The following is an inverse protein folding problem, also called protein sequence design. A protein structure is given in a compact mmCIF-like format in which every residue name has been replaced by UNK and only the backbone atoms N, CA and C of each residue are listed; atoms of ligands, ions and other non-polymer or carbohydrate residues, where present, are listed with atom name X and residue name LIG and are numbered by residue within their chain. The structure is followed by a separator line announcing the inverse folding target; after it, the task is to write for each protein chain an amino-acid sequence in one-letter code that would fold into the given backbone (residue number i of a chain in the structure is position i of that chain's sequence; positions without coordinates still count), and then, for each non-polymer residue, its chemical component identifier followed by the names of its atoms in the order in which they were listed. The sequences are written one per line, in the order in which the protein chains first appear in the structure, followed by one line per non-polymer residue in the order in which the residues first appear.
data_IF_793718559894
#
_entry.id   IF_793718559894
#
_cell.length_a   1.000
_cell.length_b   1.000
_cell.length_c   1.000
_cell.angle_alpha   90.00
_cell.angle_beta   90.00
_cell.angle_gamma   90.00
#
_symmetry.space_group_name_H-M   'P 1'
#
loop_
_entity.id
_entity.type
_entity.pdbx_description
1 polymer ?
#
# COMPACT_ATOMS: atom_id res chain seq x y z
N UNK A 1 -38.05 2.46 22.57
CA UNK A 1 -37.33 3.59 21.40
C UNK A 1 -35.67 3.10 21.43
N UNK A 2 -35.47 2.62 20.35
CA UNK A 2 -34.11 2.25 20.00
C UNK A 2 -33.42 3.51 19.47
N UNK A 3 -32.06 3.89 19.96
CA UNK A 3 -31.73 5.23 19.66
C UNK A 3 -30.47 4.60 18.93
N UNK A 4 -30.36 4.74 17.91
CA UNK A 4 -29.81 4.56 16.18
C UNK A 4 -29.18 5.74 16.50
N UNK A 5 -27.85 6.34 17.32
CA UNK A 5 -27.13 6.95 16.82
C UNK A 5 -26.19 6.75 15.69
N UNK A 6 -26.87 7.30 14.59
CA UNK A 6 -26.12 7.65 13.53
C UNK A 6 -24.91 8.88 13.87
N UNK A 7 -23.52 8.06 13.42
CA UNK A 7 -22.37 8.59 13.10
C UNK A 7 -22.54 9.79 12.71
N UNK A 8 -23.07 11.58 13.27
CA UNK A 8 -23.19 12.60 12.12
C UNK A 8 -21.67 12.76 11.53
N UNK A 9 -21.15 12.23 10.76
CA UNK A 9 -20.24 12.63 9.61
C UNK A 9 -20.07 14.53 9.13
N UNK A 10 -21.08 15.42 9.17
CA UNK A 10 -20.95 17.04 9.66
C UNK A 10 -20.71 17.64 10.69
N UNK A 11 -20.17 16.87 11.91
CA UNK A 11 -20.62 18.20 12.46
C UNK A 11 -18.89 18.56 12.69
N UNK A 12 -18.52 19.90 13.03
CA UNK A 12 -16.96 19.90 13.05
C UNK A 12 -16.40 19.54 14.09
N UNK A 13 -17.37 18.92 15.48
CA UNK A 13 -17.10 18.23 16.97
C UNK A 13 -15.93 16.96 16.18
N UNK A 14 -17.13 16.30 15.17
CA UNK A 14 -16.69 14.87 14.75
C UNK A 14 -15.20 15.37 13.71
N UNK A 15 -15.22 16.23 13.06
CA UNK A 15 -13.73 16.30 12.33
C UNK A 15 -12.83 17.16 13.34
N UNK A 16 -13.38 17.60 14.72
CA UNK A 16 -12.15 18.02 15.72
C UNK A 16 -11.30 16.68 16.33
N UNK A 17 -12.86 15.82 16.28
CA UNK A 17 -12.18 14.65 17.03
C UNK A 17 -11.47 13.97 15.92
N UNK A 18 -11.24 13.76 14.59
CA UNK A 18 -10.28 13.06 13.58
C UNK A 18 -9.09 14.00 13.56
N UNK A 19 -8.96 15.52 14.46
CA UNK A 19 -7.92 16.58 13.87
C UNK A 19 -6.88 16.23 15.18
N UNK A 20 -6.67 14.96 15.48
CA UNK A 20 -5.55 13.93 16.16
C UNK A 20 -4.58 13.66 15.62
N UNK A 21 -4.73 13.30 14.16
CA UNK A 21 -3.47 12.59 13.43
C UNK A 21 -3.10 13.18 12.11
N UNK A 22 -1.80 14.09 12.18
CA UNK A 22 -1.02 14.73 10.69
C UNK A 22 -0.50 13.59 9.99
N UNK A 23 -1.02 14.10 8.86
CA UNK A 23 -0.53 12.48 8.15
C UNK A 23 0.07 13.60 6.66
N UNK A 24 1.03 13.55 6.35
CA UNK A 24 2.69 13.98 5.67
C UNK A 24 2.16 13.32 4.55
N UNK A 25 1.74 13.40 3.39
CA UNK A 25 2.43 12.69 2.11
C UNK A 25 3.15 13.03 1.17
N UNK A 26 4.82 12.88 0.73
CA UNK A 26 5.23 12.90 -0.48
C UNK A 26 5.62 11.83 -1.75
N UNK A 27 4.80 11.94 -2.72
CA UNK A 27 5.09 11.36 -3.62
C UNK A 27 5.68 12.04 -4.93
N UNK A 28 7.05 11.14 -5.21
CA UNK A 28 7.22 11.91 -6.35
C UNK A 28 7.85 10.59 -7.17
N UNK A 29 7.13 11.18 -8.63
CA UNK A 29 7.84 10.64 -10.00
C UNK A 29 9.50 10.47 -10.28
N UNK A 30 10.43 9.94 -10.02
CA UNK A 30 12.03 9.96 -10.19
C UNK A 30 12.54 9.74 -11.56
N UNK A 31 11.39 8.91 -12.38
CA UNK A 31 11.79 7.96 -13.42
C UNK A 31 10.62 7.36 -14.51
N UNK A 32 10.35 7.60 -15.69
CA UNK A 32 9.02 6.55 -16.15
C UNK A 32 8.91 5.48 -15.25
N UNK A 33 10.11 4.67 -14.64
CA UNK A 33 9.74 3.69 -13.58
C UNK A 33 9.86 3.72 -12.49
N UNK A 34 10.18 4.19 -11.97
CA UNK A 34 10.40 4.42 -10.75
C UNK A 34 9.95 5.81 -9.75
N UNK A 35 8.49 5.46 -9.00
CA UNK A 35 8.22 6.17 -8.11
C UNK A 35 8.49 5.84 -6.89
N UNK A 36 8.44 7.06 -5.84
CA UNK A 36 8.95 6.61 -4.63
C UNK A 36 8.12 7.82 -3.99
N UNK A 37 7.34 7.28 -2.73
CA UNK A 37 6.46 7.64 -1.90
C UNK A 37 6.80 7.79 -0.49
N UNK A 38 6.64 8.43 0.13
CA UNK A 38 6.67 8.65 1.92
C UNK A 38 5.73 9.36 2.49
N UNK A 39 5.38 8.67 3.37
CA UNK A 39 4.07 9.09 4.41
C UNK A 39 4.61 9.01 5.58
N UNK A 40 4.28 10.18 6.44
CA UNK A 40 4.93 10.50 7.94
C UNK A 40 3.25 10.90 8.67
N UNK A 41 3.16 9.62 9.23
CA UNK A 41 1.91 10.10 10.15
C UNK A 41 2.26 10.03 11.55
N UNK A 42 1.82 11.35 12.75
CA UNK A 42 1.77 11.39 13.33
C UNK A 42 0.63 11.15 14.27
N UNK A 43 0.71 11.05 15.37
CA UNK A 43 -0.55 10.89 16.31
C UNK A 43 -0.18 11.34 17.55
N UNK A 44 -0.09 12.49 17.83
CA UNK A 44 0.14 13.30 19.84
C UNK A 44 -0.63 12.75 20.33
N UNK A 45 -1.98 11.88 20.00
CA UNK A 45 -2.68 11.61 21.49
C UNK A 45 -1.74 10.43 21.85
N UNK A 46 -1.07 8.95 21.01
CA UNK A 46 -0.22 8.32 21.81
C UNK A 46 1.11 8.67 21.66
N UNK A 47 1.58 9.96 21.39
CA UNK A 47 2.94 10.35 21.07
C UNK A 47 3.66 9.30 19.97
N UNK A 48 2.45 8.24 18.85
CA UNK A 48 3.55 7.59 18.10
C UNK A 48 3.49 8.37 16.94
N UNK A 49 4.90 8.07 16.17
CA UNK A 49 4.94 8.38 15.01
C UNK A 49 5.52 7.15 13.77
N UNK A 50 4.84 7.07 12.94
CA UNK A 50 5.33 6.54 12.09
C UNK A 50 5.62 6.80 10.26
N UNK A 51 6.72 7.10 9.94
CA UNK A 51 7.19 7.09 8.66
C UNK A 51 7.35 5.56 7.89
N UNK A 52 6.96 6.07 7.10
CA UNK A 52 6.79 4.76 5.84
C UNK A 52 7.26 5.44 4.46
N UNK A 53 8.48 4.57 3.87
CA UNK A 53 9.08 4.88 2.97
C UNK A 53 8.73 3.77 2.00
N UNK A 54 7.80 4.31 0.49
CA UNK A 54 7.38 2.91 -0.11
C UNK A 54 8.38 3.59 -1.41
N UNK A 55 8.55 2.54 -2.55
CA UNK A 55 8.89 2.73 -3.89
C UNK A 55 8.24 1.73 -4.47
N UNK A 56 8.00 2.00 -5.39
CA UNK A 56 7.45 1.24 -7.08
C UNK A 56 8.15 1.30 -8.29
N UNK A 57 9.15 0.06 -8.74
CA UNK A 57 10.02 0.10 -9.89
C UNK A 57 8.85 -0.59 -10.66
N UNK A 58 8.63 -0.42 -11.67
CA UNK A 58 7.61 -0.51 -12.96
C UNK A 58 8.45 -1.01 -14.24
N UNK A 59 9.00 -2.16 -14.45
CA UNK A 59 9.66 -2.94 -16.05
C UNK A 59 8.74 -3.27 -17.06
N UNK A 60 8.81 -3.47 -17.69
CA UNK A 60 7.78 -4.08 -18.81
C UNK A 60 7.48 -5.19 -18.67
N UNK A 61 8.14 -6.28 -18.20
CA UNK A 61 7.91 -7.22 -17.78
C UNK A 61 7.73 -7.92 -16.38
N UNK A 62 7.88 -7.01 -15.74
CA UNK A 62 7.94 -7.22 -14.07
C UNK A 62 7.55 -5.97 -13.07
N UNK A 63 6.74 -5.72 -11.94
CA UNK A 63 6.86 -5.25 -11.25
C UNK A 63 7.22 -5.14 -10.10
N UNK A 64 8.43 -4.25 -9.25
CA UNK A 64 8.77 -4.34 -7.78
C UNK A 64 8.36 -3.11 -7.01
N UNK A 65 7.32 -3.67 -5.92
CA UNK A 65 7.17 -2.57 -5.26
C UNK A 65 7.36 -2.66 -3.60
N UNK A 66 8.05 -1.83 -2.91
CA UNK A 66 8.49 -2.03 -1.48
C UNK A 66 8.13 -1.13 -0.58
N UNK A 67 7.66 -1.41 0.72
CA UNK A 67 7.62 0.04 2.11
C UNK A 67 8.57 -0.59 2.66
N UNK A 68 9.22 0.49 3.54
CA UNK A 68 9.63 0.01 4.95
C UNK A 68 8.93 1.62 5.97
N UNK A 69 8.80 0.79 7.20
CA UNK A 69 8.27 1.74 8.08
C UNK A 69 8.62 2.08 9.22
N UNK A 70 9.16 3.07 9.81
CA UNK A 70 9.91 2.69 11.26
C UNK A 70 9.63 2.35 12.10
N UNK A 71 8.72 1.69 12.42
CA UNK A 71 7.88 0.54 12.75
C UNK A 71 8.17 -0.53 13.18
N UNK A 72 9.71 -0.87 11.89
CA UNK A 72 10.02 -1.92 11.78
C UNK A 72 9.30 -2.98 11.24
N UNK A 73 8.48 -2.40 10.20
CA UNK A 73 7.33 -3.22 9.25
C UNK A 73 8.43 -2.75 7.64
N UNK A 74 8.52 -3.95 6.91
CA UNK A 74 8.97 -3.91 5.80
C UNK A 74 8.06 -4.92 5.41
N UNK A 75 7.81 -4.15 4.08
CA UNK A 75 6.97 -5.53 2.93
C UNK A 75 7.76 -5.25 1.51
N UNK A 76 6.99 -6.09 0.71
CA UNK A 76 8.09 -5.95 -0.86
C UNK A 76 7.32 -7.43 -1.49
N UNK A 77 6.80 -6.75 -2.58
CA UNK A 77 6.12 -7.20 -3.82
C UNK A 77 6.73 -7.56 -4.97
N UNK A 78 6.96 -8.22 -5.51
CA UNK A 78 7.13 -8.87 -6.89
C UNK A 78 6.34 -9.42 -7.60
N UNK A 79 6.65 -9.09 -8.92
CA UNK A 79 4.94 -9.11 -10.24
C UNK A 79 5.76 -9.94 -10.95
N UNK A 80 5.56 -10.63 -12.07
CA UNK A 80 6.06 -10.62 -13.16
C UNK A 80 4.86 -10.80 -14.34
N UNK A 81 4.97 -10.16 -15.47
CA UNK A 81 4.01 -10.64 -16.42
C UNK A 81 3.55 -11.70 -16.63
N UNK A 82 4.37 -12.94 -16.41
CA UNK A 82 3.72 -13.86 -16.51
C UNK A 82 2.49 -14.28 -15.21
N UNK A 83 2.49 -13.33 -14.77
CA UNK A 83 1.70 -13.73 -13.64
C UNK A 83 1.90 -14.05 -12.07
N UNK A 84 2.95 -14.29 -11.94
CA UNK A 84 3.37 -15.22 -10.85
C UNK A 84 4.03 -13.86 -10.06
N UNK A 85 3.93 -13.79 -8.82
CA UNK A 85 4.55 -12.83 -8.01
C UNK A 85 4.81 -13.40 -6.71
N UNK A 86 5.48 -12.54 -6.11
CA UNK A 86 5.73 -12.91 -4.21
C UNK A 86 5.78 -11.63 -3.36
N UNK A 87 5.22 -11.94 -2.41
CA UNK A 87 5.07 -10.95 -1.19
C UNK A 87 5.77 -11.47 -0.23
N UNK A 88 6.06 -10.51 0.18
CA UNK A 88 6.74 -10.89 1.23
C UNK A 88 6.60 -9.30 2.57
N UNK A 89 5.99 -9.89 3.71
CA UNK A 89 5.79 -8.70 4.71
C UNK A 89 6.55 -9.26 6.13
N UNK A 90 7.34 -8.66 6.97
CA UNK A 90 8.00 -8.83 7.66
C UNK A 90 7.99 -7.64 8.69
N UNK A 91 7.40 -8.15 10.25
CA UNK A 91 7.33 -7.26 11.03
C UNK A 91 8.27 -8.07 12.23
N UNK A 92 9.47 -7.17 12.65
CA UNK A 92 10.29 -7.27 13.49
C UNK A 92 10.29 -7.37 14.77
N UNK A 93 9.14 -6.21 14.95
CA UNK A 93 8.60 -5.99 16.46
C UNK A 93 8.39 -7.27 17.19
N UNK A 94 7.15 -7.59 16.15
CA UNK A 94 6.14 -9.05 16.30
C UNK A 94 6.95 -10.22 16.24
N UNK A 95 8.21 -10.59 15.54
CA UNK A 95 8.77 -11.44 14.35
C UNK A 95 7.47 -11.90 14.04
N UNK A 96 7.15 -11.45 13.15
CA UNK A 96 5.85 -12.20 12.58
C UNK A 96 6.38 -11.92 10.83
N UNK A 97 6.63 -13.23 10.25
CA UNK A 97 7.00 -12.77 9.06
C UNK A 97 5.64 -13.78 8.07
N UNK A 98 5.46 -13.29 7.30
CA UNK A 98 4.38 -13.39 6.13
C UNK A 98 5.06 -13.73 5.03
N UNK A 99 4.82 -14.52 4.28
CA UNK A 99 5.20 -14.80 2.67
C UNK A 99 4.29 -15.11 2.23
N UNK A 100 3.79 -14.80 1.12
CA UNK A 100 2.49 -14.93 0.15
C UNK A 100 3.43 -15.47 -1.31
N UNK A 101 2.54 -16.02 -2.23
CA UNK A 101 2.89 -16.23 -3.89
C UNK A 101 1.48 -16.31 -4.02
N UNK A 102 1.25 -15.61 -5.82
CA UNK A 102 0.40 -15.44 -6.36
C UNK A 102 0.56 -15.64 -7.56
N UNK A 103 -0.42 -16.17 -8.24
CA UNK A 103 0.01 -17.04 -9.27
C UNK A 103 -1.80 -16.60 -10.24
N UNK A 104 -1.43 -15.73 -11.31
CA UNK A 104 -2.53 -15.09 -12.05
C UNK A 104 -2.30 -15.69 -13.60
N UNK A 105 -2.77 -16.73 -13.65
CA UNK A 105 -3.15 -17.12 -15.02
C UNK A 105 -4.02 -16.96 -16.00
N UNK A 106 -4.18 -15.59 -16.67
CA UNK A 106 -4.64 -15.56 -17.87
C UNK A 106 -4.80 -16.21 -19.02
N UNK A 107 -5.68 -16.50 -19.09
CA UNK A 107 -5.45 -17.78 -20.09
C UNK A 107 -5.53 -16.65 -21.39
N UNK A 108 -4.63 -17.27 -22.93
CA UNK A 108 -4.26 -16.78 -23.88
C UNK A 108 -6.19 -16.46 -24.45
N UNK A 109 -6.02 -15.08 -24.67
CA UNK A 109 -6.98 -14.95 -25.87
C UNK A 109 -6.47 -15.07 -26.90
N UNK A 110 -7.18 -16.57 -27.23
CA UNK A 110 -7.22 -16.81 -29.18
C UNK A 110 -7.64 -15.64 -29.83
N UNK A 111 -6.86 -15.45 -30.44
CA UNK A 111 -6.72 -14.21 -31.43
C UNK A 111 -7.93 -14.32 -32.47
N UNK A 112 -8.82 -14.44 -32.98
CA UNK A 112 -9.78 -15.10 -34.18
C UNK A 112 -8.85 -14.77 -35.12
N UNK A 113 -7.56 -15.71 -35.68
CA UNK A 113 -6.82 -15.34 -36.90
C UNK A 113 -8.60 -15.48 -38.02
N UNK A 114 -9.29 -14.21 -38.09
CA UNK A 114 -10.24 -14.45 -39.31
C UNK A 114 -8.95 -13.18 -40.08
N UNK A 115 -8.04 -14.04 -41.14
CA UNK A 115 -8.79 -14.63 -42.28
C UNK A 115 -8.93 -13.72 -43.32
N UNK A 116 -7.75 -13.81 -44.47
CA UNK A 116 -7.70 -13.66 -45.78
C UNK A 116 -8.14 -11.95 -46.36
#
# INVERSE_FOLDING_TARGET
MQIVRQPNFKSPEFMLNQTHLYKIQYAKKISDRLSLGTELEITPQTKESAMRLGWDYSFRHAKVQGSIDTSGKISVFTQDYSGFGVSGYIDYLNNDYKFGFMMHISPSQEQPQTAA
#
